data_IF_196031824894
#
_entry.id   IF_196031824894
#
_cell.length_a   1.000
_cell.length_b   1.000
_cell.length_c   1.000
_cell.angle_alpha   90.00
_cell.angle_beta   90.00
_cell.angle_gamma   90.00
#
_symmetry.space_group_name_H-M   'P 1'
#
loop_
_entity.id
_entity.type
_entity.pdbx_description
1 polymer ?
#
# COMPACT_ATOMS: atom_id res chain seq x y z
N UNK A 1 -17.13 -9.33 7.33
CA UNK A 1 -17.84 -8.30 6.39
C UNK A 1 -18.10 -7.39 8.23
N UNK A 2 -17.97 -6.39 7.45
CA UNK A 2 -18.38 -5.34 8.87
C UNK A 2 -18.02 -4.28 8.45
N UNK A 3 -18.67 -3.12 9.22
CA UNK A 3 -18.29 -1.93 9.03
C UNK A 3 -16.72 -1.25 9.62
N UNK A 4 -15.75 -0.58 8.75
CA UNK A 4 -14.51 -0.42 8.87
C UNK A 4 -14.52 0.69 9.18
N UNK A 5 -13.62 1.31 10.13
CA UNK A 5 -12.85 2.33 9.79
C UNK A 5 -11.61 2.52 9.13
N UNK A 6 -11.27 2.99 7.91
CA UNK A 6 -10.01 2.40 7.46
C UNK A 6 -8.53 3.55 7.96
N UNK A 7 -9.43 4.93 8.32
CA UNK A 7 -8.41 5.88 8.24
C UNK A 7 -7.68 5.01 10.16
N UNK A 8 -8.71 4.56 11.16
CA UNK A 8 -8.10 3.82 12.19
C UNK A 8 -7.17 2.75 11.89
N UNK A 9 -7.05 1.90 11.40
CA UNK A 9 -6.67 0.87 10.77
C UNK A 9 -4.94 1.36 10.07
N UNK A 10 -5.02 2.44 9.41
CA UNK A 10 -4.18 2.98 8.50
C UNK A 10 -3.00 3.66 9.85
N UNK A 11 -3.89 4.53 10.92
CA UNK A 11 -3.06 4.92 12.35
C UNK A 11 -2.39 3.93 13.41
N UNK A 12 -2.93 2.64 13.20
CA UNK A 12 -2.55 1.98 13.77
C UNK A 12 -1.33 1.14 13.41
N UNK A 13 -0.89 0.89 11.50
CA UNK A 13 -0.24 0.40 11.02
C UNK A 13 0.73 1.54 11.55
N UNK A 14 0.79 2.36 11.46
CA UNK A 14 1.82 3.59 11.49
C UNK A 14 2.49 3.39 12.64
N UNK A 15 1.89 3.28 13.38
CA UNK A 15 1.99 2.78 14.82
C UNK A 15 2.96 1.42 15.35
N UNK A 16 2.78 0.83 14.60
CA UNK A 16 3.12 -0.81 14.77
C UNK A 16 4.78 -0.87 14.07
N UNK A 17 4.72 0.01 12.90
CA UNK A 17 5.99 0.27 11.90
C UNK A 17 6.54 1.26 12.41
N UNK A 18 6.21 2.02 13.22
CA UNK A 18 6.98 3.18 13.95
C UNK A 18 8.92 3.31 14.02
N UNK A 19 9.33 1.77 14.62
CA UNK A 19 10.25 1.57 14.80
C UNK A 19 11.10 1.88 13.45
N UNK A 20 10.61 0.86 12.34
CA UNK A 20 11.28 0.83 11.06
C UNK A 20 11.29 2.15 10.19
N UNK A 21 10.23 2.98 10.42
CA UNK A 21 10.31 4.13 9.83
C UNK A 21 11.57 5.15 10.05
N UNK A 22 11.66 4.81 11.61
CA UNK A 22 12.84 6.20 12.28
C UNK A 22 13.98 5.71 12.33
N UNK A 23 14.51 4.15 11.84
CA UNK A 23 15.58 3.47 11.70
C UNK A 23 15.77 3.97 10.07
N UNK A 24 14.93 4.02 9.18
CA UNK A 24 14.97 4.59 7.74
C UNK A 24 15.06 6.06 7.54
N UNK A 25 14.87 6.87 8.60
CA UNK A 25 14.19 8.44 8.22
C UNK A 25 13.36 8.23 7.37
N UNK A 26 12.58 7.47 7.66
CA UNK A 26 10.88 7.90 6.42
C UNK A 26 9.72 8.71 7.27
N UNK A 27 9.83 9.43 6.87
CA UNK A 27 8.79 10.51 7.11
C UNK A 27 7.14 9.77 6.31
N UNK A 28 6.60 9.59 6.94
CA UNK A 28 4.98 9.54 6.69
C UNK A 28 3.54 10.76 6.48
N UNK A 29 3.42 11.09 5.63
CA UNK A 29 2.61 11.88 5.37
C UNK A 29 1.14 11.00 5.30
N UNK A 30 0.31 11.50 5.94
CA UNK A 30 -1.12 10.72 5.95
C UNK A 30 -2.19 11.86 5.93
N UNK A 31 -2.67 11.80 5.05
CA UNK A 31 -3.91 12.72 4.49
C UNK A 31 -4.91 12.26 4.33
N UNK A 32 -5.11 11.13 4.91
CA UNK A 32 -6.57 10.54 5.01
C UNK A 32 -7.05 11.30 5.48
N UNK A 33 -8.71 11.24 5.30
CA UNK A 33 -9.69 12.03 6.11
C UNK A 33 -10.00 11.41 7.44
N UNK A 34 -10.10 12.13 8.60
CA UNK A 34 -10.31 11.49 9.75
C UNK A 34 -10.99 9.79 10.12
N UNK A 35 -12.09 9.79 8.93
CA UNK A 35 -12.74 8.87 8.95
C UNK A 35 -13.12 8.49 7.15
N UNK A 36 -12.40 6.80 7.12
CA UNK A 36 -12.80 6.34 5.68
C UNK A 36 -13.60 5.13 5.90
N UNK A 37 -14.88 5.11 5.95
CA UNK A 37 -15.80 4.52 6.49
C UNK A 37 -16.42 3.12 5.01
N UNK A 38 -15.93 1.77 5.25
CA UNK A 38 -16.53 0.70 4.26
C UNK A 38 -16.83 -0.65 4.67
N UNK A 39 -17.56 -1.05 4.21
CA UNK A 39 -18.08 -2.28 4.65
C UNK A 39 -16.92 -3.38 3.75
N UNK A 40 -16.66 -4.16 4.42
CA UNK A 40 -15.58 -5.10 4.26
C UNK A 40 -14.96 -5.84 5.11
N UNK A 41 -13.71 -6.58 5.21
CA UNK A 41 -13.19 -7.19 5.89
C UNK A 41 -11.95 -6.53 6.14
N UNK A 42 -11.76 -6.43 7.93
CA UNK A 42 -10.93 -5.69 8.37
C UNK A 42 -9.33 -5.93 8.49
N UNK A 43 -9.56 -7.60 8.22
CA UNK A 43 -7.95 -8.39 8.40
C UNK A 43 -7.61 -8.03 7.16
N UNK A 44 -8.40 -8.00 5.73
CA UNK A 44 -7.63 -8.09 4.42
C UNK A 44 -7.35 -6.55 4.29
N UNK A 45 -8.54 -5.81 4.68
CA UNK A 45 -8.02 -4.00 4.61
C UNK A 45 -6.49 -3.63 5.55
N UNK A 46 -6.99 -3.92 6.56
CA UNK A 46 -5.17 -4.17 7.14
C UNK A 46 -4.32 -4.89 6.06
N UNK A 47 -4.02 -5.75 5.35
CA UNK A 47 -2.95 -6.39 4.69
C UNK A 47 -2.84 -5.49 4.05
N UNK A 48 -4.18 -5.26 3.15
CA UNK A 48 -3.31 -3.64 2.12
C UNK A 48 -2.39 -3.00 2.55
N UNK A 49 -2.60 -2.24 3.83
CA UNK A 49 -1.99 -0.56 4.11
C UNK A 49 -0.88 -1.30 4.81
N UNK A 50 -1.01 -2.96 5.22
CA UNK A 50 0.30 -3.16 5.83
C UNK A 50 1.40 -3.81 5.38
N UNK A 51 0.82 -4.59 3.92
CA UNK A 51 2.31 -5.14 3.19
C UNK A 51 2.50 -3.64 2.18
N UNK A 52 1.98 -3.12 1.84
CA UNK A 52 2.35 -1.18 1.14
C UNK A 52 3.40 -0.81 1.83
N UNK A 53 3.13 -0.61 3.00
CA UNK A 53 4.16 -0.17 4.23
C UNK A 53 5.34 -0.81 4.57
N UNK A 54 5.03 -1.79 4.80
CA UNK A 54 6.54 -2.63 4.56
C UNK A 54 7.46 -3.13 3.69
N UNK A 55 6.42 -3.04 2.09
CA UNK A 55 7.28 -3.12 1.06
C UNK A 55 7.94 -1.82 1.00
N UNK A 56 7.38 -0.95 1.02
CA UNK A 56 8.24 0.68 1.10
C UNK A 56 9.02 0.93 2.10
N UNK A 57 9.65 0.34 3.40
CA UNK A 57 10.28 0.03 4.28
C UNK A 57 11.60 -0.79 3.97
N UNK A 58 11.14 -1.73 3.61
CA UNK A 58 12.24 -2.77 2.85
C UNK A 58 12.77 -2.29 1.10
N UNK A 59 12.28 -1.79 0.60
CA UNK A 59 12.45 -1.28 -0.86
C UNK A 59 12.64 0.07 -1.09
N UNK A 60 12.04 0.74 -0.59
CA UNK A 60 12.37 2.29 -1.13
C UNK A 60 13.44 2.83 -0.76
N UNK A 61 14.18 2.64 -0.24
CA UNK A 61 15.50 3.34 0.47
C UNK A 61 15.44 4.21 1.65
N UNK A 62 16.41 4.73 2.38
CA UNK A 62 16.58 5.75 3.21
C UNK A 62 16.09 6.73 3.02
N UNK A 63 15.86 7.95 4.28
CA UNK A 63 15.53 9.37 3.79
C UNK A 63 14.30 9.37 2.60
N UNK A 64 12.97 8.93 2.79
CA UNK A 64 12.31 9.24 2.26
C UNK A 64 11.13 9.76 2.33
N UNK A 65 10.29 9.90 1.75
CA UNK A 65 8.76 10.04 2.27
C UNK A 65 7.64 8.93 1.48
N UNK A 66 6.85 9.22 2.28
CA UNK A 66 5.52 8.10 2.15
C UNK A 66 4.31 8.74 2.06
N UNK A 67 3.45 9.02 1.44
CA UNK A 67 2.43 9.69 1.42
C UNK A 67 1.17 8.43 1.04
N UNK A 68 -0.03 8.85 1.93
CA UNK A 68 -1.28 8.19 2.26
C UNK A 68 -2.16 9.24 1.99
N UNK A 69 -3.34 8.72 1.07
CA UNK A 69 -3.87 9.67 0.15
C UNK A 69 -5.05 8.85 0.01
N UNK A 70 -6.80 9.55 0.12
CA UNK A 70 -7.60 9.30 -0.56
C UNK A 70 -7.62 10.57 -1.41
N UNK A 71 -7.54 10.61 -2.73
CA UNK A 71 -7.77 11.64 -3.67
C UNK A 71 -8.95 11.88 -4.12
N UNK A 72 -10.50 11.06 -4.33
CA UNK A 72 -11.43 10.57 -4.66
C UNK A 72 -12.40 9.98 -3.95
N UNK A 73 -13.65 10.49 -4.18
CA UNK A 73 -14.54 9.28 -3.84
C UNK A 73 -16.18 9.66 -4.58
N UNK A 74 -16.79 9.04 -4.86
CA UNK A 74 -17.86 9.00 -5.16
C UNK A 74 -19.09 7.79 -4.26
N UNK A 75 -20.21 7.99 -5.11
CA UNK A 75 -21.09 7.11 -4.62
C UNK A 75 -20.53 5.24 -3.79
N UNK A 76 -19.75 4.86 -4.77
CA UNK A 76 -19.22 3.71 -4.80
C UNK A 76 -17.99 3.12 -4.43
N UNK A 77 -16.95 4.42 -4.62
CA UNK A 77 -16.06 3.98 -4.27
C UNK A 77 -14.96 4.77 -3.63
N UNK A 78 -14.12 4.67 -2.73
CA UNK A 78 -13.10 5.53 -2.64
C UNK A 78 -12.08 5.14 -3.57
N UNK A 79 -10.59 6.05 -3.52
CA UNK A 79 -9.65 5.83 -5.02
C UNK A 79 -8.39 6.92 -3.87
N UNK A 80 -7.85 5.78 -3.59
CA UNK A 80 -6.49 5.73 -2.52
C UNK A 80 -5.30 5.66 -3.86
N UNK A 81 -3.97 6.72 -3.38
CA UNK A 81 -2.60 6.81 -3.66
C UNK A 81 -1.87 6.13 -2.06
N UNK A 82 -0.94 5.17 -2.51
CA UNK A 82 -0.13 5.05 -1.82
C UNK A 82 1.25 5.54 -2.35
N UNK A 83 2.10 6.43 -2.22
CA UNK A 83 3.80 6.55 -2.48
C UNK A 83 4.74 7.00 -1.76
N UNK A 84 5.64 6.94 -2.76
CA UNK A 84 7.05 6.87 -1.64
C UNK A 84 7.91 8.20 -2.58
N UNK A 85 8.90 8.49 -2.22
CA UNK A 85 10.23 9.42 -3.00
C UNK A 85 11.39 8.35 -3.08
N UNK A 86 11.17 7.22 -3.15
CA UNK A 86 12.26 6.31 -2.98
C UNK A 86 12.76 6.08 -4.48
N UNK A 87 13.76 5.07 -4.25
CA UNK A 87 14.08 4.40 -5.79
C UNK A 87 12.75 4.29 -6.93
N UNK A 88 12.01 3.79 -6.85
CA UNK A 88 11.02 3.07 -7.78
C UNK A 88 11.18 1.80 -8.20
N UNK A 89 10.72 1.41 -9.57
CA UNK A 89 11.82 0.16 -10.27
C UNK A 89 11.74 0.19 -11.38
N UNK A 90 12.40 -0.56 -12.05
CA UNK A 90 12.35 -0.16 -13.94
C UNK A 90 10.98 -0.89 -14.27
N UNK A 91 10.56 0.29 -15.54
CA UNK A 91 9.41 -0.37 -16.09
C UNK A 91 8.81 -1.28 -16.36
N UNK A 92 9.48 -2.15 -16.63
CA UNK A 92 9.87 -3.30 -17.13
C UNK A 92 8.89 -4.40 -16.06
N UNK A 93 8.86 -4.17 -15.03
CA UNK A 93 8.76 -4.85 -13.27
C UNK A 93 7.26 -4.05 -13.12
N UNK A 94 6.84 -3.14 -13.76
CA UNK A 94 5.57 -2.42 -13.29
C UNK A 94 4.32 -3.44 -13.01
N UNK A 95 4.49 -4.25 -14.36
CA UNK A 95 2.82 -4.59 -14.52
C UNK A 95 3.21 -6.15 -13.81
N UNK A 96 4.55 -6.50 -13.30
CA UNK A 96 4.21 -7.92 -12.93
C UNK A 96 4.62 -7.76 -11.22
N UNK A 97 4.91 -6.82 -10.45
CA UNK A 97 4.76 -6.45 -9.12
C UNK A 97 3.71 -7.26 -8.15
N UNK A 98 2.80 -7.70 -8.61
CA UNK A 98 1.73 -8.30 -7.99
C UNK A 98 1.43 -9.70 -8.41
N UNK A 99 2.78 -10.44 -9.02
CA UNK A 99 2.74 -11.91 -9.34
C UNK A 99 3.14 -12.71 -7.79
N UNK A 100 2.64 -13.91 -7.67
CA UNK A 100 3.47 -14.34 -6.36
C UNK A 100 5.11 -14.62 -6.84
N UNK A 101 5.76 -14.17 -5.87
CA UNK A 101 6.89 -14.37 -5.77
C UNK A 101 8.03 -14.20 -6.72
N UNK A 102 6.85 -12.45 -7.24
CA UNK A 102 8.18 -12.24 -8.78
C UNK A 102 8.92 -10.80 -7.51
N UNK A 103 10.04 -10.86 -7.74
CA UNK A 103 11.34 -10.00 -7.08
C UNK A 103 11.89 -9.57 -8.31
N UNK A 104 11.78 -8.01 -8.11
CA UNK A 104 13.09 -7.03 -9.26
C UNK A 104 13.94 -7.54 -8.88
N UNK A 105 14.62 -7.74 -7.96
CA UNK A 105 16.17 -8.20 -7.20
C UNK A 105 15.86 -9.08 -6.21
N UNK A 106 16.12 -10.20 -6.49
CA UNK A 106 16.70 -11.62 -6.01
C UNK A 106 17.01 -11.72 -4.80
N UNK A 107 18.65 -11.17 -5.14
CA UNK A 107 19.33 -11.15 -3.84
C UNK A 107 19.12 -10.16 -3.07
N UNK A 108 18.34 -8.96 -3.36
CA UNK A 108 18.59 -8.06 -2.15
C UNK A 108 16.93 -8.34 -1.81
N UNK A 109 16.35 -9.05 -1.74
CA UNK A 109 14.76 -9.32 -1.72
C UNK A 109 15.00 -11.02 -0.49
N UNK A 110 15.80 -11.52 -0.45
CA UNK A 110 16.52 -12.65 0.35
C UNK A 110 16.90 -12.19 1.36
N UNK A 111 18.31 -10.80 1.07
CA UNK A 111 18.70 -10.45 2.28
C UNK A 111 17.81 -9.44 3.19
N UNK A 112 16.32 -9.11 2.56
CA UNK A 112 15.39 -8.17 3.73
C UNK A 112 14.67 -8.89 4.07
N UNK A 113 14.52 -10.51 3.90
CA UNK A 113 13.44 -11.13 3.95
C UNK A 113 12.02 -11.37 2.98
N UNK A 114 12.47 -10.93 2.60
CA UNK A 114 10.86 -10.79 1.29
C UNK A 114 10.63 -11.90 1.13
N UNK A 115 9.20 -12.30 0.83
CA UNK A 115 8.79 -13.45 0.46
C UNK A 115 8.35 -13.84 -0.97
N UNK A 116 7.86 -12.28 -1.27
CA UNK A 116 7.98 -12.29 -2.87
C UNK A 116 6.43 -12.02 -2.84
N UNK A 117 5.09 -12.79 -1.61
CA UNK A 117 3.95 -12.72 -1.70
C UNK A 117 3.06 -11.28 -0.90
N UNK A 118 3.98 -10.02 -0.37
CA UNK A 118 3.28 -9.35 -0.09
C UNK A 118 2.26 -8.59 -0.84
N UNK A 119 2.46 -8.13 -2.58
CA UNK A 119 2.04 -7.48 -2.90
C UNK A 119 0.85 -8.17 -3.92
N UNK A 120 0.97 -9.74 -3.79
CA UNK A 120 0.39 -10.05 -4.41
C UNK A 120 -1.23 -10.37 -3.23
N UNK A 121 -0.88 -10.86 -2.38
CA UNK A 121 -1.78 -10.37 -1.09
C UNK A 121 -2.48 -9.05 -1.04
N UNK A 122 -1.90 -7.58 -1.50
CA UNK A 122 -2.24 -6.38 -1.87
C UNK A 122 -3.76 -6.64 -3.07
N UNK A 123 -3.04 -7.32 -3.78
CA UNK A 123 -3.86 -7.02 -4.75
C UNK A 123 -5.15 -8.28 -4.96
N UNK A 124 -5.01 -9.18 -4.24
CA UNK A 124 -6.30 -10.21 -3.81
C UNK A 124 -6.81 -9.59 -3.19
N UNK A 125 -6.62 -8.46 -2.06
CA UNK A 125 -7.29 -8.11 -0.57
C UNK A 125 -8.37 -6.95 -1.81
N UNK A 126 -7.44 -6.30 -2.84
CA UNK A 126 -8.09 -4.97 -3.46
C UNK A 126 -9.36 -5.98 -4.31
N UNK A 127 -9.05 -6.49 -5.11
CA UNK A 127 -10.13 -7.45 -5.53
C UNK A 127 -11.39 -7.85 -4.89
N UNK A 128 -11.04 -8.62 -3.47
CA UNK A 128 -12.04 -8.98 -2.83
C UNK A 128 -12.99 -7.42 -2.34
N UNK A 129 -12.61 -6.71 -2.40
CA UNK A 129 -13.23 -5.39 -2.39
C UNK A 129 -13.59 -4.62 -3.86
N UNK A 130 -13.64 -5.36 -4.60
CA UNK A 130 -14.34 -4.93 -5.64
C UNK A 130 -13.76 -3.68 -6.55
N UNK A 131 -11.99 -3.75 -5.85
CA UNK A 131 -11.64 -2.54 -6.59
C UNK A 131 -10.70 -3.09 -7.54
N UNK A 132 -9.69 -1.99 -8.13
CA UNK A 132 -8.73 -2.56 -8.46
C UNK A 132 -7.47 -1.42 -8.43
N UNK A 133 -6.36 -1.81 -8.89
CA UNK A 133 -5.03 -1.91 -8.53
C UNK A 133 -3.95 -1.87 -9.66
N UNK A 134 -3.19 -0.38 -9.55
CA UNK A 134 -2.02 -0.47 -10.75
C UNK A 134 -0.79 0.26 -10.08
N UNK A 135 0.61 -0.12 -10.16
CA UNK A 135 1.60 0.49 -9.69
C UNK A 135 2.51 1.63 -11.16
N UNK A 136 2.64 2.65 -10.35
CA UNK A 136 3.35 3.32 -11.27
C UNK A 136 5.12 4.04 -11.00
N UNK A 137 6.15 4.30 -11.59
CA UNK A 137 7.03 5.32 -11.31
C UNK A 137 6.51 6.91 -11.05
N UNK A 138 6.53 7.34 -10.32
CA UNK A 138 7.07 9.02 -9.96
C UNK A 138 7.28 9.63 -10.74
N UNK A 139 7.11 10.62 -11.55
CA UNK A 139 7.81 11.67 -12.61
C UNK A 139 9.21 12.05 -11.69
N UNK A 140 9.25 12.49 -10.60
CA UNK A 140 10.28 12.84 -9.57
C UNK A 140 10.98 12.02 -8.64
N UNK A 141 10.87 10.58 -8.84
CA UNK A 141 11.64 9.60 -8.36
C UNK A 141 10.34 8.95 -7.34
N UNK A 142 10.32 7.15 -7.34
CA UNK A 142 9.81 6.56 -6.30
C UNK A 142 8.28 5.89 -6.68
N UNK A 143 7.70 5.24 -6.18
CA UNK A 143 6.38 4.53 -6.43
C UNK A 143 5.42 4.48 -6.11
N UNK A 144 4.53 4.55 -7.17
CA UNK A 144 3.22 4.98 -6.35
C UNK A 144 2.41 4.01 -6.96
N UNK A 145 1.25 3.26 -5.96
CA UNK A 145 0.17 2.25 -5.94
C UNK A 145 -1.15 3.35 -5.76
N UNK A 146 -1.55 2.99 -6.76
CA UNK A 146 -3.17 3.54 -6.75
C UNK A 146 -4.12 2.21 -7.34
N UNK A 147 -5.22 2.53 -6.26
CA UNK A 147 -6.18 1.37 -6.37
C UNK A 147 -7.34 2.24 -5.80
N UNK A 148 -8.57 1.12 -5.60
CA UNK A 148 -9.95 1.51 -5.69
C UNK A 148 -10.44 0.71 -4.20
N UNK A 149 -11.44 1.13 -3.75
CA UNK A 149 -12.06 -0.25 -2.87
C UNK A 149 -13.41 0.47 -2.53
N UNK A 150 -14.55 -0.31 -2.89
CA UNK A 150 -15.56 -0.21 -3.30
C UNK A 150 -16.30 -0.01 -1.55
N UNK A 151 -17.23 0.99 -1.81
CA UNK A 151 -17.32 1.73 0.07
C UNK A 151 -18.53 0.28 0.69
N UNK A 152 -19.01 -0.49 -0.12
CA UNK A 152 -20.20 -1.72 0.47
C UNK A 152 -19.58 -2.66 -0.48
N UNK A 153 -19.39 -4.01 0.19
CA UNK A 153 -19.24 -5.61 -0.89
C UNK A 153 -19.91 -5.82 -1.05
N UNK A 154 -21.21 -5.77 -0.20
CA UNK A 154 -22.33 -6.74 -0.37
C UNK A 154 -23.67 -5.68 -0.72
N UNK A 155 -23.36 -4.53 -1.39
CA UNK A 155 -23.96 -3.56 -2.17
C UNK A 155 -24.29 -4.00 -3.54
#
# INVERSE_FOLDING_TARGET
>A
KEQVNLSKIVENILNEVALGLEEKHITVVNKLPSEVILTGSSSLLYSIFRNLTDNAIAYAGNDIQITINCFREDEKFYYFSFSDTGVGVPEEHLNRLFERFYRVDKGRSRKLGGTGLGLAIVKNAVLFHGGTIFAKNMPKGGLEFVFTLKKDIQG
#
